data_IF_411374003921
#
_entry.id   IF_411374003921
#
_cell.length_a   1.000
_cell.length_b   1.000
_cell.length_c   1.000
_cell.angle_alpha   90.00
_cell.angle_beta   90.00
_cell.angle_gamma   90.00
#
_symmetry.space_group_name_H-M   'P 1'
#
loop_
_entity.id
_entity.type
_entity.pdbx_description
1 polymer ?
#
# COMPACT_ATOMS: atom_id res chain seq x y z
N UNK A 1 18.19 -38.21 -39.62
CA UNK A 1 19.26 -36.90 -39.93
C UNK A 1 19.11 -35.75 -41.35
N UNK A 2 18.89 -36.20 -42.45
CA UNK A 2 18.91 -35.39 -43.49
C UNK A 2 17.90 -34.40 -43.25
N UNK A 3 16.44 -34.61 -42.85
CA UNK A 3 15.24 -33.63 -42.32
C UNK A 3 16.21 -32.45 -41.47
N UNK A 4 16.39 -32.89 -40.61
CA UNK A 4 16.74 -31.65 -39.68
C UNK A 4 18.00 -31.09 -40.28
N UNK A 5 19.08 -31.02 -40.81
CA UNK A 5 19.77 -30.70 -41.53
C UNK A 5 19.00 -29.64 -42.83
N UNK A 6 18.00 -30.63 -43.33
CA UNK A 6 17.72 -29.71 -44.43
C UNK A 6 16.51 -28.27 -43.95
N UNK A 7 15.84 -28.71 -43.02
CA UNK A 7 15.06 -27.32 -41.95
C UNK A 7 15.80 -26.32 -41.36
N UNK A 8 17.29 -26.87 -40.97
CA UNK A 8 18.15 -25.45 -40.28
C UNK A 8 18.51 -24.93 -41.70
N UNK A 9 19.05 -25.51 -42.63
CA UNK A 9 19.45 -24.82 -44.00
C UNK A 9 18.42 -24.04 -44.50
N UNK A 10 17.12 -24.34 -44.47
CA UNK A 10 16.08 -23.45 -44.86
C UNK A 10 16.02 -22.00 -44.31
N UNK A 11 15.74 -22.73 -42.87
CA UNK A 11 15.84 -21.11 -41.76
C UNK A 11 17.02 -20.54 -42.26
N UNK A 12 18.47 -21.03 -42.33
CA UNK A 12 19.62 -19.84 -42.84
C UNK A 12 19.35 -19.44 -43.71
N UNK A 13 19.09 -19.88 -44.81
CA UNK A 13 18.26 -19.02 -46.02
C UNK A 13 17.55 -17.99 -46.14
N UNK A 14 16.97 -18.10 -45.53
CA UNK A 14 15.77 -16.59 -44.66
C UNK A 14 15.78 -16.10 -43.67
N UNK A 15 17.66 -15.71 -43.15
CA UNK A 15 17.34 -15.06 -41.61
C UNK A 15 16.91 -14.11 -41.16
N UNK A 16 16.50 -13.17 -41.93
CA UNK A 16 16.27 -12.41 -41.53
C UNK A 16 14.31 -12.37 -41.13
N UNK A 17 13.43 -13.29 -42.08
CA UNK A 17 11.99 -13.55 -41.72
C UNK A 17 11.98 -14.58 -40.58
N UNK A 18 13.26 -15.39 -40.28
CA UNK A 18 13.13 -16.23 -39.06
C UNK A 18 13.04 -15.43 -37.97
N UNK A 19 14.14 -14.67 -38.23
CA UNK A 19 14.55 -14.17 -36.83
C UNK A 19 13.38 -12.86 -36.54
N UNK A 20 12.65 -12.08 -37.45
CA UNK A 20 11.63 -11.55 -37.16
C UNK A 20 10.30 -12.11 -36.45
N UNK A 21 10.00 -13.58 -36.64
CA UNK A 21 8.88 -14.46 -36.63
C UNK A 21 9.29 -14.82 -35.11
N UNK A 22 10.43 -15.47 -34.90
CA UNK A 22 11.09 -15.83 -33.35
C UNK A 22 10.75 -14.71 -32.47
N UNK A 23 11.12 -13.42 -32.35
CA UNK A 23 11.08 -12.25 -31.76
C UNK A 23 9.77 -12.07 -31.70
N UNK A 24 8.72 -12.25 -32.66
CA UNK A 24 7.50 -11.69 -32.39
C UNK A 24 6.87 -13.51 -31.07
N UNK A 25 6.79 -14.37 -31.33
CA UNK A 25 6.72 -15.19 -30.33
C UNK A 25 7.26 -15.28 -29.59
N UNK A 26 8.63 -15.13 -29.07
CA UNK A 26 9.67 -14.80 -27.66
C UNK A 26 8.78 -13.85 -27.11
N UNK A 27 8.64 -12.74 -27.73
CA UNK A 27 7.95 -11.74 -27.30
C UNK A 27 6.47 -11.98 -26.45
N UNK A 28 5.52 -12.43 -27.17
CA UNK A 28 4.90 -12.68 -26.99
C UNK A 28 4.44 -14.02 -25.76
N UNK A 29 4.91 -14.53 -26.09
CA UNK A 29 5.26 -15.66 -24.49
C UNK A 29 5.93 -15.16 -23.14
N UNK A 30 7.09 -14.66 -23.66
CA UNK A 30 7.68 -13.23 -22.46
C UNK A 30 6.44 -12.71 -21.75
N UNK A 31 5.96 -11.82 -22.50
CA UNK A 31 4.77 -10.94 -21.87
C UNK A 31 4.22 -11.69 -21.37
N UNK A 32 3.10 -12.90 -21.58
CA UNK A 32 2.18 -13.32 -20.95
C UNK A 32 3.57 -14.04 -19.75
N UNK A 33 4.63 -13.97 -19.19
CA UNK A 33 4.59 -15.08 -17.96
C UNK A 33 5.11 -14.05 -17.32
N UNK A 34 5.80 -13.17 -17.91
CA UNK A 34 6.09 -11.55 -17.25
C UNK A 34 4.76 -11.14 -16.42
N UNK A 35 3.69 -10.85 -16.77
CA UNK A 35 2.24 -10.44 -16.22
C UNK A 35 1.77 -11.67 -15.43
N UNK A 36 1.54 -12.74 -15.84
CA UNK A 36 1.40 -13.83 -14.80
C UNK A 36 2.17 -13.88 -13.53
N UNK A 37 3.22 -13.72 -13.85
CA UNK A 37 4.32 -13.33 -12.33
C UNK A 37 3.91 -12.62 -11.75
N UNK A 38 4.13 -11.44 -12.03
CA UNK A 38 3.47 -9.86 -11.36
C UNK A 38 2.43 -9.49 -10.97
N UNK A 39 1.21 -10.30 -11.51
CA UNK A 39 -0.15 -10.66 -10.76
C UNK A 39 -0.30 -11.22 -9.85
N UNK A 40 0.31 -12.19 -9.89
CA UNK A 40 0.81 -13.68 -8.52
C UNK A 40 1.34 -13.00 -7.65
N UNK A 41 2.38 -12.18 -7.46
CA UNK A 41 3.96 -11.57 -6.75
C UNK A 41 2.76 -10.21 -6.06
N UNK A 42 2.20 -9.45 -6.96
CA UNK A 42 1.22 -8.30 -6.06
C UNK A 42 0.27 -9.08 -5.36
N UNK A 43 -0.84 -10.04 -6.20
CA UNK A 43 -1.80 -10.60 -5.08
C UNK A 43 -1.20 -11.20 -3.88
N UNK A 44 -0.38 -11.80 -3.77
CA UNK A 44 0.62 -12.20 -2.39
C UNK A 44 1.06 -11.25 -1.90
N UNK A 45 1.48 -10.43 -2.78
CA UNK A 45 1.90 -9.19 -1.38
C UNK A 45 1.01 -8.88 -0.55
N UNK A 46 -0.28 -8.47 -1.29
CA UNK A 46 -1.70 -7.67 -0.53
C UNK A 46 -2.18 -8.34 -0.15
N UNK A 47 -2.36 -9.72 -0.19
CA UNK A 47 -2.99 -10.38 0.68
C UNK A 47 -2.56 -10.68 2.11
N UNK A 48 -1.30 -11.46 2.05
CA UNK A 48 -0.29 -11.03 3.26
C UNK A 48 -0.63 -10.03 3.89
N UNK A 49 -0.39 -8.69 3.86
CA UNK A 49 -0.42 -7.45 4.16
C UNK A 49 -1.41 -7.56 5.08
N UNK A 50 -2.79 -7.55 4.17
CA UNK A 50 -4.29 -7.46 4.91
C UNK A 50 -4.19 -8.34 5.59
N UNK A 51 -4.12 -9.96 5.87
CA UNK A 51 -4.18 -10.76 6.53
C UNK A 51 -3.18 -9.99 7.87
N UNK A 52 -1.78 -9.50 8.29
CA UNK A 52 -1.73 -9.85 9.24
C UNK A 52 -2.59 -7.97 9.94
N UNK A 53 -2.73 -7.08 9.25
CA UNK A 53 -3.76 -6.47 9.52
C UNK A 53 -5.43 -6.01 10.45
N UNK A 54 -5.57 -7.47 9.35
CA UNK A 54 -6.93 -7.48 10.06
C UNK A 54 -8.06 -7.39 11.10
N UNK A 55 -6.87 -7.70 12.33
CA UNK A 55 -7.34 -7.71 13.77
C UNK A 55 -7.92 -6.09 14.24
N UNK A 56 -7.52 -5.10 13.09
CA UNK A 56 -7.02 -3.92 13.33
C UNK A 56 -7.91 -2.82 12.34
N UNK A 57 -9.55 -2.60 12.81
CA UNK A 57 -10.50 -2.31 11.87
C UNK A 57 -10.18 -0.75 12.03
N UNK A 58 -10.40 0.12 11.14
CA UNK A 58 -10.39 1.47 10.59
C UNK A 58 -11.61 2.11 10.63
N UNK A 59 -11.77 2.83 11.47
CA UNK A 59 -12.99 3.53 11.53
C UNK A 59 -13.12 4.53 10.63
N UNK A 60 -13.47 4.80 9.52
CA UNK A 60 -13.32 6.24 8.86
C UNK A 60 -14.77 7.40 8.39
N UNK A 61 -14.42 8.49 8.21
CA UNK A 61 -15.43 8.96 8.52
C UNK A 61 -15.79 9.37 6.65
N UNK A 62 -17.22 9.07 6.71
CA UNK A 62 -17.71 9.85 5.39
C UNK A 62 -18.81 10.66 5.05
N UNK A 63 -18.58 11.42 4.48
CA UNK A 63 -19.33 13.06 4.66
C UNK A 63 -20.76 12.57 4.03
N UNK A 64 -20.18 11.81 3.07
CA UNK A 64 -22.11 11.43 2.39
C UNK A 64 -22.41 10.48 2.54
N UNK A 65 -23.86 9.47 3.10
CA UNK A 65 -24.20 8.41 2.88
C UNK A 65 -23.93 7.69 2.14
N UNK A 66 -23.55 8.15 0.81
CA UNK A 66 -23.17 6.88 -0.30
C UNK A 66 -22.28 6.41 -0.29
N UNK A 67 -23.19 5.14 -0.59
CA UNK A 67 -21.91 4.09 -0.67
C UNK A 67 -20.70 4.10 -1.46
N UNK A 68 -19.95 4.83 -0.46
CA UNK A 68 -18.44 5.26 -0.62
C UNK A 68 -17.70 4.04 -0.38
N UNK A 69 -17.67 3.17 -1.06
CA UNK A 69 -16.82 2.28 -1.35
C UNK A 69 -15.28 3.11 -1.67
N UNK A 70 -14.16 3.02 -0.71
CA UNK A 70 -13.29 3.94 -0.94
C UNK A 70 -12.36 3.17 -1.68
N UNK A 71 -13.47 3.09 -2.77
CA UNK A 71 -12.57 2.79 -4.24
C UNK A 71 -11.19 3.46 -4.05
N UNK A 72 -9.78 2.97 -3.78
CA UNK A 72 -9.08 3.40 -4.71
C UNK A 72 -9.31 3.68 -5.85
N UNK A 73 -9.56 4.42 -6.52
CA UNK A 73 -9.49 4.42 -8.00
C UNK A 73 -8.34 4.69 -7.97
N UNK A 74 -7.50 3.63 -7.99
CA UNK A 74 -6.24 3.84 -8.78
C UNK A 74 -5.67 4.16 -10.64
N UNK A 75 -6.99 3.94 -10.74
CA UNK A 75 -7.15 4.46 -12.34
C UNK A 75 -7.31 5.96 -12.56
N UNK A 76 -8.23 6.78 -11.59
CA UNK A 76 -8.57 8.36 -11.81
C UNK A 76 -7.50 9.33 -11.41
N UNK A 77 -6.56 9.16 -13.08
CA UNK A 77 -6.08 10.13 -13.01
C UNK A 77 -6.10 11.60 -12.89
N UNK A 78 -7.14 12.40 -11.96
CA UNK A 78 -7.42 13.46 -12.46
C UNK A 78 -8.85 13.93 -12.16
N UNK A 79 -9.80 12.31 -11.30
CA UNK A 79 -11.04 13.04 -10.52
C UNK A 79 -11.19 13.20 -9.17
N UNK A 80 -10.92 14.08 -8.71
CA UNK A 80 -11.49 14.91 -7.37
C UNK A 80 -12.27 13.70 -7.42
N UNK A 81 -13.40 14.43 -6.06
CA UNK A 81 -14.69 13.43 -5.65
C UNK A 81 -15.99 14.45 -6.62
N UNK A 82 -16.54 13.10 -7.40
CA UNK A 82 -17.35 14.03 -8.69
C UNK A 82 -17.57 15.39 -8.05
N UNK A 83 -17.84 16.20 -9.10
CA UNK A 83 -17.83 17.68 -8.66
C UNK A 83 -19.29 17.77 -8.47
N UNK A 84 -19.88 17.01 -8.35
CA UNK A 84 -21.16 17.37 -8.11
C UNK A 84 -21.72 16.90 -6.62
N UNK A 85 -20.51 16.32 -6.58
CA UNK A 85 -20.86 15.66 -4.35
C UNK A 85 -20.48 16.36 -3.51
N UNK A 86 -21.72 17.53 -3.08
CA UNK A 86 -21.43 18.71 -2.35
C UNK A 86 -20.86 17.80 -0.79
N UNK A 87 -20.32 18.51 -0.44
CA UNK A 87 -19.45 17.88 0.84
C UNK A 87 -20.51 18.77 1.84
N UNK A 88 -20.82 17.50 2.20
CA UNK A 88 -22.11 18.32 3.01
C UNK A 88 -21.62 18.38 4.44
N UNK A 89 -21.29 18.06 5.02
CA UNK A 89 -20.25 18.16 6.55
C UNK A 89 -19.08 18.05 6.67
N UNK A 90 -18.25 18.86 7.39
CA UNK A 90 -16.88 18.81 7.54
C UNK A 90 -17.14 17.37 8.85
N UNK A 91 -15.87 17.01 8.47
CA UNK A 91 -15.60 15.72 9.85
C UNK A 91 -14.93 16.24 11.24
N UNK A 92 -16.36 15.44 12.15
CA UNK A 92 -16.22 15.84 13.55
C UNK A 92 -15.32 15.90 14.18
N UNK A 93 -14.33 16.86 15.04
CA UNK A 93 -13.33 16.27 15.43
C UNK A 93 -13.63 15.16 16.74
N UNK A 94 -12.72 14.56 16.28
CA UNK A 94 -12.87 13.04 17.78
C UNK A 94 -11.99 13.45 18.72
N UNK A 95 -13.13 12.97 20.03
CA UNK A 95 -12.68 13.32 21.17
C UNK A 95 -12.09 11.53 21.97
N UNK A 96 -10.88 11.75 22.88
CA UNK A 96 -11.19 10.40 23.05
C UNK A 96 -11.90 9.82 23.87
N UNK A 97 -12.61 10.30 24.57
CA UNK A 97 -13.59 9.95 25.12
C UNK A 97 -14.88 9.07 24.60
N UNK A 98 -15.44 9.11 23.21
CA UNK A 98 -16.00 8.81 22.45
C UNK A 98 -15.30 7.27 22.01
N UNK A 99 -14.36 7.18 21.96
CA UNK A 99 -13.33 6.34 21.31
C UNK A 99 -13.29 5.38 22.35
N UNK A 100 -12.89 5.55 23.64
CA UNK A 100 -13.08 4.57 25.28
C UNK A 100 -14.44 4.28 24.94
N UNK A 101 -15.97 4.69 24.70
CA UNK A 101 -17.44 4.00 24.77
C UNK A 101 -16.82 2.94 23.62
N UNK A 102 -16.10 2.92 22.67
CA UNK A 102 -16.04 1.47 21.70
C UNK A 102 -15.33 0.28 22.54
N UNK A 103 -15.03 0.67 23.93
CA UNK A 103 -14.38 -0.55 24.30
C UNK A 103 -16.04 -1.65 25.05
N UNK A 104 -16.92 -0.83 25.35
CA UNK A 104 -18.15 -1.35 25.88
C UNK A 104 -19.23 -2.64 24.62
N UNK A 105 -18.30 -2.09 23.24
CA UNK A 105 -18.84 -3.54 22.57
C UNK A 105 -18.09 -4.81 22.43
N UNK A 106 -19.19 -5.27 22.71
CA UNK A 106 -18.46 -6.91 22.71
C UNK A 106 -18.10 -7.51 21.85
N UNK A 107 -16.29 -7.72 21.96
CA UNK A 107 -15.04 -8.63 20.62
C UNK A 107 -14.52 -6.96 20.33
N UNK A 108 -14.71 -5.73 20.83
CA UNK A 108 -13.45 -5.08 20.79
C UNK A 108 -12.69 -5.15 21.80
N UNK A 109 -11.52 -5.44 22.05
CA UNK A 109 -10.74 -5.33 23.15
C UNK A 109 -9.22 -4.82 23.31
N UNK A 110 -9.57 -3.56 22.49
CA UNK A 110 -8.29 -2.39 22.42
C UNK A 110 -8.93 -1.48 21.75
N UNK A 111 -8.29 -0.55 21.84
CA UNK A 111 -8.24 0.34 20.25
C UNK A 111 -6.84 1.49 20.18
N UNK A 112 -6.40 2.18 19.65
CA UNK A 112 -5.39 3.44 19.39
C UNK A 112 -6.30 4.11 18.28
N UNK A 113 -5.44 5.01 18.52
CA UNK A 113 -5.77 6.22 17.61
C UNK A 113 -4.34 7.05 16.74
N UNK A 114 -4.37 7.53 15.36
CA UNK A 114 -3.38 7.96 15.09
C UNK A 114 -3.58 9.29 14.42
N UNK A 115 -2.99 9.91 13.97
CA UNK A 115 -3.20 11.21 12.83
C UNK A 115 -1.51 11.28 12.18
N UNK A 116 -1.77 12.23 11.22
CA UNK A 116 -0.42 11.63 10.62
C UNK A 116 0.14 13.36 9.80
N UNK A 117 1.54 13.45 9.79
CA UNK A 117 2.33 14.13 8.54
C UNK A 117 3.18 13.64 8.06
N UNK A 118 3.71 14.46 7.27
CA UNK A 118 5.17 14.52 6.17
C UNK A 118 6.04 15.69 6.48
N UNK A 119 6.84 15.21 6.88
CA UNK A 119 8.59 16.41 7.25
C UNK A 119 9.77 15.80 6.49
N UNK A 120 10.49 16.61 5.92
CA UNK A 120 12.14 16.57 5.60
C UNK A 120 12.87 16.05 7.16
N UNK A 121 13.61 15.66 7.30
CA UNK A 121 14.25 15.33 8.60
C UNK A 121 15.73 15.56 8.60
N UNK A 122 16.67 16.41 9.20
CA UNK A 122 18.05 16.68 8.87
C UNK A 122 18.68 16.61 10.00
N UNK A 123 19.92 15.54 9.43
CA UNK A 123 21.11 15.76 10.81
C UNK A 123 21.84 16.12 10.66
N UNK A 124 22.93 17.12 10.62
CA UNK A 124 23.87 18.12 10.59
C UNK A 124 23.71 18.25 8.85
N UNK A 125 25.00 17.37 7.81
CA UNK A 125 24.45 17.89 6.90
C UNK A 125 24.06 16.88 6.15
N UNK A 126 23.09 15.72 6.50
CA UNK A 126 22.40 14.75 5.96
C UNK A 126 20.89 15.24 6.01
N UNK A 127 19.91 14.35 4.85
CA UNK A 127 18.50 15.35 4.65
C UNK A 127 18.27 13.78 4.75
N UNK A 128 16.75 13.28 5.06
CA UNK A 128 15.79 12.40 4.58
C UNK A 128 14.63 13.25 3.88
N UNK A 129 14.17 13.17 3.14
CA UNK A 129 12.99 14.26 2.22
C UNK A 129 11.61 13.08 2.29
N UNK A 130 10.37 13.81 2.58
CA UNK A 130 9.32 13.37 2.71
C UNK A 130 9.49 12.19 3.93
N UNK A 131 9.57 12.04 4.80
CA UNK A 131 9.45 11.18 6.22
C UNK A 131 8.31 11.34 6.31
N UNK A 132 7.50 9.98 6.56
CA UNK A 132 6.13 10.03 7.22
C UNK A 132 5.98 9.66 8.46
N UNK A 133 5.41 10.56 9.31
CA UNK A 133 5.43 10.86 10.57
C UNK A 133 3.86 10.52 10.80
N UNK A 134 3.98 9.77 12.04
CA UNK A 134 2.91 8.99 12.33
C UNK A 134 2.35 9.46 13.81
N UNK A 135 1.49 10.08 14.10
CA UNK A 135 1.16 10.35 15.58
C UNK A 135 0.46 8.96 16.26
N UNK A 136 0.63 8.63 17.53
CA UNK A 136 -0.01 7.48 17.95
C UNK A 136 -0.53 7.78 19.83
N UNK A 137 -1.35 7.58 20.15
CA UNK A 137 -1.55 7.24 21.44
C UNK A 137 -1.12 6.22 21.89
N UNK A 138 -1.15 6.82 23.54
CA UNK A 138 -0.47 5.65 24.19
C UNK A 138 -0.87 4.29 24.57
N UNK A 139 -1.82 4.05 23.98
CA UNK A 139 -2.24 2.74 24.12
C UNK A 139 -1.79 2.11 22.80
N UNK A 140 -1.41 2.61 21.95
CA UNK A 140 -0.68 2.34 20.47
C UNK A 140 0.03 1.10 20.84
N UNK A 141 1.38 1.28 21.82
CA UNK A 141 2.20 0.07 21.80
C UNK A 141 2.27 -1.04 22.28
N UNK A 142 0.57 -1.17 23.57
CA UNK A 142 0.09 -1.98 24.00
C UNK A 142 -0.51 -2.74 22.67
N UNK A 143 -0.92 -2.50 21.72
CA UNK A 143 -1.90 -3.22 20.53
C UNK A 143 -1.26 -4.00 19.63
N UNK A 144 -0.44 -2.60 18.98
CA UNK A 144 0.46 -2.93 18.18
C UNK A 144 1.95 -3.41 18.38
N UNK A 145 2.50 -4.62 18.20
CA UNK A 145 3.92 -4.88 18.83
C UNK A 145 4.53 -4.68 17.35
N UNK A 146 5.53 -3.73 17.44
CA UNK A 146 6.88 -3.28 16.91
C UNK A 146 8.36 -3.94 17.21
N UNK A 147 8.72 -4.46 16.63
CA UNK A 147 10.05 -4.48 16.65
C UNK A 147 10.83 -3.73 17.15
N UNK A 148 11.60 -3.48 18.24
CA UNK A 148 12.43 -1.78 18.59
C UNK A 148 13.76 -3.10 18.68
N UNK A 149 14.81 -2.02 17.49
CA UNK A 149 15.87 -2.77 16.77
C UNK A 149 16.70 -1.66 18.52
N UNK A 150 16.58 -0.47 18.65
CA UNK A 150 17.48 -0.12 20.11
C UNK A 150 16.64 1.18 20.41
N UNK A 151 17.04 1.15 22.05
CA UNK A 151 16.46 1.90 22.47
C UNK A 151 14.90 1.61 23.59
N UNK A 152 13.72 2.34 23.22
CA UNK A 152 12.78 2.46 23.77
C UNK A 152 11.23 2.81 23.04
N UNK A 153 10.10 2.49 23.36
CA UNK A 153 8.75 2.95 23.02
C UNK A 153 8.75 4.09 23.47
N UNK A 154 7.29 4.74 23.05
CA UNK A 154 7.01 6.18 23.64
C UNK A 154 6.21 5.90 24.58
N UNK A 155 6.88 6.52 26.55
CA UNK A 155 6.05 6.25 27.45
C UNK A 155 5.36 7.45 28.17
N UNK A 156 3.74 7.03 28.78
CA UNK A 156 2.89 8.02 28.91
C UNK A 156 3.61 9.36 29.00
N UNK A 157 4.26 9.33 30.34
CA UNK A 157 5.38 10.81 30.66
C UNK A 157 5.35 11.37 29.48
N UNK A 158 5.98 10.74 28.04
CA UNK A 158 6.20 11.59 26.96
C UNK A 158 4.84 12.15 25.68
N UNK A 159 3.58 12.07 26.64
CA UNK A 159 2.34 12.18 26.20
C UNK A 159 1.85 13.40 26.79
N UNK A 160 2.29 13.38 28.05
CA UNK A 160 1.99 14.55 28.87
C UNK A 160 2.55 15.47 29.18
N UNK A 161 3.94 15.61 29.25
CA UNK A 161 4.78 16.38 29.20
C UNK A 161 4.96 17.07 27.59
N UNK A 162 4.42 17.41 26.20
CA UNK A 162 4.82 17.44 25.49
C UNK A 162 6.23 17.70 24.69
N UNK A 163 7.07 16.10 25.45
CA UNK A 163 8.77 16.04 25.14
C UNK A 163 8.58 15.73 23.78
N UNK A 164 9.26 16.89 23.13
CA UNK A 164 10.22 16.44 22.01
C UNK A 164 10.86 15.40 21.68
N UNK A 165 10.41 14.02 22.08
CA UNK A 165 10.86 12.99 21.35
C UNK A 165 9.84 12.04 20.13
N UNK A 166 10.84 11.21 19.66
CA UNK A 166 10.11 10.63 18.42
C UNK A 166 11.02 9.40 18.59
N UNK A 167 10.70 8.41 18.00
CA UNK A 167 11.41 6.89 17.08
C UNK A 167 10.82 7.21 15.69
N UNK A 168 11.99 6.60 15.45
CA UNK A 168 12.37 6.52 13.73
C UNK A 168 12.31 5.25 13.39
N UNK A 169 11.90 4.95 12.23
CA UNK A 169 12.41 3.40 11.64
C UNK A 169 13.83 3.30 11.17
N UNK A 170 14.38 1.91 10.87
CA UNK A 170 15.75 1.68 9.81
C UNK A 170 15.85 2.38 9.38
N UNK A 171 15.01 2.56 8.26
CA UNK A 171 15.60 3.36 7.08
C UNK A 171 15.70 4.64 7.22
N UNK A 172 15.07 5.72 8.34
CA UNK A 172 15.32 6.79 8.46
C UNK A 172 17.00 6.94 9.31
N UNK A 173 17.37 5.91 10.19
CA UNK A 173 18.36 5.85 11.28
C UNK A 173 19.40 5.70 10.38
N UNK A 174 19.68 4.67 9.32
CA UNK A 174 20.34 4.58 8.24
C UNK A 174 20.50 6.01 7.27
N UNK A 175 19.93 6.42 7.02
CA UNK A 175 20.03 7.35 5.88
C UNK A 175 21.19 8.86 6.59
N UNK A 176 20.17 9.19 8.09
CA UNK A 176 20.98 10.18 8.87
C UNK A 176 22.19 9.94 9.66
N UNK A 177 22.45 8.42 10.05
CA UNK A 177 23.18 8.18 10.99
C UNK A 177 24.35 6.96 10.40
N UNK A 178 23.78 6.67 9.49
CA UNK A 178 24.93 5.20 9.08
C UNK A 178 24.54 3.79 9.73
N UNK A 179 23.90 4.10 10.72
CA UNK A 179 23.28 2.61 11.97
C UNK A 179 22.34 3.39 12.92
N UNK A 180 21.76 2.09 13.35
CA UNK A 180 20.45 2.51 13.83
C UNK A 180 21.33 2.49 15.80
N UNK A 181 22.30 2.16 16.31
CA UNK A 181 22.93 2.26 17.44
C UNK A 181 23.28 4.13 17.30
N UNK A 182 24.07 4.63 16.36
CA UNK A 182 24.47 5.96 16.45
C UNK A 182 23.19 7.07 16.38
N UNK A 183 22.25 6.49 15.97
CA UNK A 183 20.78 7.39 15.72
C UNK A 183 19.96 7.76 17.16
N UNK A 184 20.36 7.01 18.11
CA UNK A 184 19.50 6.56 20.06
C UNK A 184 20.31 8.10 20.50
N UNK A 185 19.42 8.77 21.05
CA UNK A 185 20.06 9.87 21.91
C UNK A 185 20.17 11.67 21.39
N UNK A 186 20.26 11.06 19.62
CA UNK A 186 20.87 12.28 18.55
C UNK A 186 19.50 13.04 18.59
N UNK A 187 19.50 14.44 18.36
CA UNK A 187 18.66 15.16 18.56
C UNK A 187 18.54 15.73 16.87
N UNK A 188 17.22 15.06 16.04
CA UNK A 188 17.26 15.57 14.99
C UNK A 188 16.28 16.86 14.46
N UNK A 189 16.52 17.79 13.41
CA UNK A 189 15.64 18.30 13.05
C UNK A 189 14.65 18.49 12.13
N UNK A 190 13.02 18.36 12.36
CA UNK A 190 11.89 18.02 11.40
C UNK A 190 10.96 19.33 10.91
N UNK A 191 11.07 19.68 9.86
CA UNK A 191 10.64 21.24 9.94
C UNK A 191 11.62 22.24 10.50
N UNK A 192 10.74 23.68 11.48
CA UNK A 192 11.38 24.23 12.22
C UNK A 192 11.76 23.67 13.90
N UNK A 193 11.41 22.51 14.06
CA UNK A 193 11.31 21.78 15.56
C UNK A 193 12.74 21.02 15.70
N UNK A 194 12.54 20.56 16.90
CA UNK A 194 13.99 19.96 17.15
C UNK A 194 13.66 18.58 18.11
N UNK A 195 13.66 17.52 17.68
CA UNK A 195 13.33 16.39 18.13
C UNK A 195 14.52 15.16 18.41
N UNK A 196 14.32 14.46 19.86
CA UNK A 196 14.90 13.41 20.48
C UNK A 196 14.75 12.24 20.16
N UNK A 197 15.52 11.38 19.43
CA UNK A 197 15.42 9.90 18.77
C UNK A 197 15.76 9.24 20.17
N UNK A 198 14.53 8.46 20.71
CA UNK A 198 14.11 8.22 22.20
C UNK A 198 14.13 6.63 21.66
N UNK A 199 13.95 5.83 20.67
CA UNK A 199 13.90 4.36 20.14
C UNK A 199 13.93 4.43 18.43
N UNK A 200 14.79 3.25 18.26
CA UNK A 200 14.39 3.06 16.57
C UNK A 200 13.71 1.37 16.41
N UNK A 201 12.86 1.60 15.31
CA UNK A 201 11.75 0.37 15.48
C UNK A 201 12.23 0.13 13.43
N UNK A 202 11.74 -1.59 13.07
CA UNK A 202 11.61 -1.52 12.03
C UNK A 202 10.20 -1.79 12.11
N UNK A 203 9.66 -0.91 10.60
CA UNK A 203 9.01 -0.46 10.21
C UNK A 203 7.96 -2.19 9.39
N UNK A 204 7.23 -2.65 9.71
CA UNK A 204 6.48 -4.45 9.22
C UNK A 204 6.18 -3.57 7.62
N UNK A 205 5.88 -2.00 7.44
CA UNK A 205 5.68 -1.94 6.41
C UNK A 205 6.89 -1.29 5.01
N UNK A 206 7.80 -1.54 5.82
CA UNK A 206 9.32 -0.82 5.06
C UNK A 206 9.11 -1.73 3.67
N UNK A 207 9.23 -1.53 2.62
CA UNK A 207 8.88 -1.81 1.40
C UNK A 207 7.99 -1.83 0.66
N UNK A 208 6.79 -1.26 1.60
CA UNK A 208 5.12 -1.29 0.38
C UNK A 208 5.24 0.25 0.05
N UNK A 209 5.90 0.83 0.67
CA UNK A 209 5.59 2.37 0.24
C UNK A 209 7.19 3.14 -0.26
N UNK A 210 7.70 2.34 -0.42
CA UNK A 210 9.14 2.70 -1.03
C UNK A 210 8.95 4.10 -2.29
N UNK A 211 7.56 3.86 -2.64
CA UNK A 211 7.76 4.76 -3.88
C UNK A 211 7.33 6.38 -3.76
N UNK A 212 7.01 6.62 -2.58
CA UNK A 212 7.09 8.12 -1.83
C UNK A 212 7.78 8.44 -0.75
N UNK A 213 7.87 7.78 0.02
CA UNK A 213 8.77 8.30 1.36
C UNK A 213 9.84 7.64 1.58
N UNK A 214 11.08 8.41 2.38
CA UNK A 214 12.09 8.09 3.01
C UNK A 214 12.35 7.43 4.01
N UNK A 215 11.29 7.18 4.12
CA UNK A 215 11.40 6.02 5.82
C UNK A 215 9.90 6.64 7.20
N UNK A 216 10.08 6.17 7.98
CA UNK A 216 8.85 6.77 8.78
C UNK A 216 9.40 6.82 10.62
N UNK A 217 8.34 7.42 11.14
CA UNK A 217 8.42 8.36 12.51
C UNK A 217 7.52 7.75 13.16
N UNK A 218 7.61 7.53 14.41
CA UNK A 218 6.39 7.90 15.66
C UNK A 218 6.76 8.93 16.54
N UNK A 219 5.39 9.34 17.09
CA UNK A 219 5.45 10.92 18.14
C UNK A 219 4.47 10.42 18.40
N UNK A 220 3.93 11.59 19.61
CA UNK A 220 2.89 11.56 20.30
C UNK A 220 1.99 12.04 19.18
N UNK A 221 0.34 11.68 19.47
CA UNK A 221 -0.21 12.31 18.10
C UNK A 221 -0.70 13.73 18.93
N UNK A 222 -0.79 14.21 20.39
CA UNK A 222 -1.13 15.50 20.46
C UNK A 222 -0.06 16.33 20.27
N UNK A 223 1.49 15.86 20.09
CA UNK A 223 2.45 16.62 19.55
C UNK A 223 2.78 16.45 17.74
N UNK A 224 2.34 15.61 16.86
CA UNK A 224 1.78 15.83 15.75
C UNK A 224 0.76 16.64 15.29
N UNK A 225 -0.12 16.78 16.00
CA UNK A 225 -1.09 17.60 16.27
C UNK A 225 -1.21 19.39 16.28
N UNK A 226 -0.14 19.47 17.11
CA UNK A 226 0.24 20.86 17.90
C UNK A 226 1.48 21.22 16.69
N UNK A 227 2.47 20.57 16.43
CA UNK A 227 3.75 21.15 14.99
C UNK A 227 3.02 21.08 13.81
N UNK A 228 2.30 20.38 13.38
CA UNK A 228 1.70 20.17 12.21
C UNK A 228 0.23 20.82 11.70
N UNK A 229 -0.73 21.06 12.89
CA UNK A 229 -1.49 21.73 12.67
C UNK A 229 -2.82 20.78 12.24
N UNK A 230 -3.00 19.65 12.47
CA UNK A 230 -3.28 18.78 12.18
C UNK A 230 -4.72 18.02 13.87
N UNK A 231 -5.77 17.32 13.03
CA UNK A 231 -6.32 17.20 14.74
C UNK A 231 -5.78 15.97 15.18
N UNK A 232 -5.95 16.07 16.19
CA UNK A 232 -5.48 14.98 17.45
C UNK A 232 -5.57 13.55 17.11
N UNK A 233 -7.02 13.21 16.58
CA UNK A 233 -7.31 12.15 15.96
C UNK A 233 -7.39 12.38 14.54
N UNK A 234 -7.32 11.80 13.55
CA UNK A 234 -7.28 11.70 12.31
C UNK A 234 -8.37 10.32 11.88
N UNK A 235 -7.43 9.37 12.64
CA UNK A 235 -8.04 7.80 12.41
C UNK A 235 -8.10 6.72 13.89
N UNK A 236 -9.34 6.23 13.53
CA UNK A 236 -9.34 5.52 14.92
C UNK A 236 -9.72 4.15 14.73
N UNK A 237 -9.16 3.28 15.12
CA UNK A 237 -8.48 1.65 15.29
C UNK A 237 -9.27 1.07 16.42
N UNK A 238 -9.75 0.07 16.29
CA UNK A 238 -10.16 -0.75 17.30
C UNK A 238 -9.37 -2.21 17.05
N UNK A 239 -8.99 -2.71 17.95
CA UNK A 239 -8.80 -4.23 17.84
C UNK A 239 -9.73 -5.23 18.06
N UNK A 240 -10.05 -6.33 17.16
CA UNK A 240 -11.04 -7.26 17.22
C UNK A 240 -10.11 -8.37 16.67
N UNK A 241 -10.27 -9.24 18.10
CA UNK A 241 -9.21 -10.68 17.73
C UNK A 241 -9.72 -11.80 16.92
N UNK A 242 -10.89 -11.90 16.71
CA UNK A 242 -11.63 -12.94 16.23
C UNK A 242 -12.07 -11.99 14.93
N UNK A 243 -11.36 -12.73 13.78
CA UNK A 243 -11.55 -12.44 12.50
C UNK A 243 -12.63 -12.14 11.84
N UNK A 244 -13.30 -13.84 12.46
CA UNK A 244 -14.54 -13.71 11.73
C UNK A 244 -15.71 -12.64 11.90
N UNK A 245 -15.77 -12.48 13.21
CA UNK A 245 -16.16 -11.09 13.77
C UNK A 245 -16.24 -9.46 13.61
N UNK A 246 -14.97 -9.13 12.60
CA UNK A 246 -14.61 -8.33 12.54
C UNK A 246 -15.50 -7.35 11.79
N UNK A 247 -15.91 -8.01 10.86
CA UNK A 247 -17.39 -7.29 9.66
C UNK A 247 -18.11 -6.51 10.84
N UNK A 248 -18.85 -7.55 11.65
CA UNK A 248 -19.97 -7.28 12.89
C UNK A 248 -19.86 -5.83 13.79
N UNK A 249 -18.53 -6.59 14.54
CA UNK A 249 -18.45 -5.36 15.46
C UNK A 249 -17.84 -4.24 15.03
N UNK A 250 -16.67 -4.10 13.96
CA UNK A 250 -16.62 -2.95 12.90
C UNK A 250 -17.74 -2.16 12.73
N UNK A 251 -19.29 -2.82 12.20
CA UNK A 251 -20.19 -1.68 11.53
C UNK A 251 -20.53 -1.54 13.14
N UNK A 252 -20.78 -2.44 14.21
CA UNK A 252 -21.60 -1.54 15.56
C UNK A 252 -20.49 -0.25 15.94
N UNK A 253 -19.32 -0.92 15.92
CA UNK A 253 -18.66 0.31 16.04
C UNK A 253 -18.49 1.36 15.25
N UNK A 254 -18.58 1.69 14.15
CA UNK A 254 -18.59 2.57 13.17
C UNK A 254 -20.32 3.67 13.56
N UNK A 255 -21.37 2.95 13.62
CA UNK A 255 -22.64 3.01 13.75
C UNK A 255 -22.58 4.35 15.56
N UNK A 256 -21.74 3.39 16.66
CA UNK A 256 -21.94 3.94 17.70
C UNK A 256 -20.86 5.43 17.70
N UNK A 257 -20.00 5.31 17.24
CA UNK A 257 -19.12 6.57 16.93
C UNK A 257 -20.02 7.22 16.43
N UNK A 258 -20.51 6.85 14.93
CA UNK A 258 -21.04 8.04 14.33
C UNK A 258 -22.63 8.91 14.89
N UNK A 259 -23.31 7.77 16.26
CA UNK A 259 -24.14 8.43 16.88
C UNK A 259 -23.31 9.21 18.16
N UNK A 260 -21.98 9.13 18.30
CA UNK A 260 -21.47 9.80 19.29
C UNK A 260 -21.40 10.88 18.75
N UNK A 261 -20.45 11.09 17.88
CA UNK A 261 -20.04 12.48 17.18
C UNK A 261 -21.32 13.64 16.54
N UNK A 262 -22.85 13.28 17.00
CA UNK A 262 -23.64 13.87 16.17
C UNK A 262 -23.53 14.27 15.09
N UNK A 263 -22.92 13.58 14.07
CA UNK A 263 -22.45 13.88 12.50
C UNK A 263 -24.40 13.78 12.13
N UNK A 264 -24.77 14.69 11.10
CA UNK A 264 -26.08 14.84 10.98
C UNK A 264 -26.37 13.94 9.38
N UNK A 265 -25.03 14.50 8.76
CA UNK A 265 -25.07 13.83 6.81
C UNK A 265 -24.07 12.41 6.97
N UNK A 266 -22.95 12.62 7.25
CA UNK A 266 -21.97 12.19 7.34
C UNK A 266 -22.31 10.88 8.55
N UNK A 267 -21.72 9.76 7.88
CA UNK A 267 -21.35 8.29 8.84
C UNK A 267 -20.04 7.78 9.44
N UNK A 268 -19.47 6.98 10.49
CA UNK A 268 -18.48 6.45 10.55
C UNK A 268 -18.23 5.05 9.73
N UNK A 269 -17.45 4.76 8.61
CA UNK A 269 -17.51 3.41 8.17
C UNK A 269 -16.16 2.38 8.43
N UNK A 270 -16.33 1.24 7.99
CA UNK A 270 -15.09 0.25 8.16
C UNK A 270 -14.47 0.36 6.81
N UNK A 271 -13.30 0.10 6.82
CA UNK A 271 -12.43 -0.24 5.32
C UNK A 271 -12.86 -1.28 5.17
N UNK A 272 -13.75 -2.03 4.25
CA UNK A 272 -14.03 -3.60 3.71
C UNK A 272 -12.94 -3.82 3.13
N UNK A 273 -11.89 -4.75 3.70
CA UNK A 273 -10.73 -5.36 3.41
C UNK A 273 -11.77 -6.78 2.50
N UNK A 274 -12.54 -7.39 2.14
CA UNK A 274 -13.16 -8.22 1.33
C UNK A 274 -12.97 -7.53 -0.11
N UNK A 275 -13.50 -6.19 0.06
CA UNK A 275 -14.76 -5.50 -0.90
C UNK A 275 -13.58 -4.75 -1.58
N UNK A 276 -12.12 -4.40 -1.05
CA UNK A 276 -10.69 -3.85 -1.47
C UNK A 276 -10.08 -4.69 -2.86
N UNK A 277 -10.32 -6.32 -1.65
CA UNK A 277 -9.57 -7.86 -2.66
C UNK A 277 -10.57 -7.86 -3.72
N UNK A 278 -12.27 -7.66 -3.73
CA UNK A 278 -12.24 -7.88 -4.99
C UNK A 278 -12.33 -7.06 -6.09
N UNK A 279 -12.37 -5.70 -5.82
CA UNK A 279 -11.93 -4.43 -6.81
C UNK A 279 -10.41 -4.67 -7.66
N UNK A 280 -9.42 -5.48 -6.15
CA UNK A 280 -7.94 -5.66 -7.04
C UNK A 280 -8.44 -6.82 -8.08
N UNK A 281 -8.93 -7.81 -7.39
CA UNK A 281 -9.38 -9.19 -8.20
C UNK A 281 -9.50 -8.71 -9.36
N UNK A 282 -10.28 -7.57 -9.80
CA UNK A 282 -11.20 -7.36 -10.81
C UNK A 282 -10.59 -6.58 -11.84
N UNK A 283 -9.26 -5.49 -11.36
CA UNK A 283 -8.51 -4.75 -11.70
C UNK A 283 -7.35 -5.69 -12.70
N UNK A 284 -6.79 -6.66 -11.66
CA UNK A 284 -5.86 -7.32 -11.98
C UNK A 284 -6.46 -8.31 -13.20
N UNK A 285 -7.72 -8.71 -13.31
CA UNK A 285 -8.21 -9.89 -13.97
C UNK A 285 -8.57 -9.07 -16.01
N UNK A 286 -9.00 -7.80 -15.29
CA UNK A 286 -9.16 -7.03 -16.86
C UNK A 286 -7.72 -6.77 -17.05
N UNK A 287 -6.68 -6.17 -16.28
CA UNK A 287 -5.68 -6.23 -17.21
C UNK A 287 -4.39 -7.18 -17.45
N UNK A 288 -4.80 -8.70 -16.85
CA UNK A 288 -4.28 -9.72 -17.64
C UNK A 288 -5.21 -10.43 -18.73
N UNK A 289 -6.49 -9.59 -18.61
CA UNK A 289 -7.09 -10.22 -20.15
C UNK A 289 -6.76 -9.47 -21.04
N UNK A 290 -6.21 -7.98 -21.29
CA UNK A 290 -5.99 -7.20 -21.90
C UNK A 290 -4.52 -7.53 -22.45
N UNK A 291 -3.93 -7.56 -21.63
CA UNK A 291 -2.30 -8.40 -22.16
C UNK A 291 -2.27 -9.57 -22.45
N UNK A 292 -3.24 -10.73 -22.38
CA UNK A 292 -3.29 -11.96 -23.03
C UNK A 292 -4.12 -11.63 -24.35
N UNK A 293 -4.92 -10.45 -24.38
CA UNK A 293 -5.33 -10.30 -25.76
C UNK A 293 -3.96 -9.88 -26.79
N UNK A 294 -2.99 -8.70 -26.21
CA UNK A 294 -2.55 -8.27 -27.18
C UNK A 294 -1.19 -9.22 -27.20
N UNK A 295 -0.76 -10.39 -26.37
CA UNK A 295 -0.11 -11.80 -26.55
C UNK A 295 -0.53 -12.26 -27.47
N UNK A 296 -1.85 -12.51 -27.38
CA UNK A 296 -2.87 -13.71 -28.49
C UNK A 296 -2.56 -12.97 -29.79
N UNK A 297 -2.79 -11.99 -30.11
CA UNK A 297 -2.71 -11.24 -31.60
C UNK A 297 -0.89 -11.50 -31.75
N UNK A 298 0.22 -11.46 -30.57
CA UNK A 298 1.40 -11.03 -31.18
C UNK A 298 1.99 -12.99 -31.49
N UNK A 299 1.19 -13.55 -31.57
CA UNK A 299 1.29 -14.88 -31.09
C UNK A 299 0.43 -15.27 -32.77
N UNK A 300 -0.74 -14.93 -33.03
CA UNK A 300 -1.05 -14.99 -34.44
C UNK A 300 -0.14 -14.22 -35.63
N UNK A 301 0.36 -13.08 -35.34
CA UNK A 301 1.16 -12.38 -36.27
C UNK A 301 2.39 -13.79 -36.67
N UNK A 302 2.91 -13.68 -35.15
CA UNK A 302 4.10 -15.09 -35.27
C UNK A 302 3.45 -16.11 -36.35
N UNK A 303 2.80 -16.98 -35.66
CA UNK A 303 1.92 -18.24 -36.46
C UNK A 303 1.53 -17.83 -37.72
N UNK A 304 0.99 -16.75 -38.67
CA UNK A 304 1.54 -16.41 -40.04
C UNK A 304 2.60 -16.20 -40.68
N UNK A 305 3.66 -15.73 -39.72
CA UNK A 305 5.13 -15.82 -40.26
C UNK A 305 5.33 -17.26 -40.06
N UNK A 306 5.90 -17.95 -39.87
CA UNK A 306 5.81 -19.56 -39.44
C UNK A 306 5.42 -19.87 -41.16
N UNK A 307 3.85 -19.92 -40.62
CA UNK A 307 2.57 -20.38 -41.74
C UNK A 307 3.22 -19.82 -43.26
N UNK A 308 4.02 -18.73 -43.50
CA UNK A 308 3.80 -18.36 -44.72
C UNK A 308 5.61 -18.93 -44.98
N UNK A 309 6.59 -18.94 -44.21
CA UNK A 309 7.88 -19.75 -44.71
C UNK A 309 7.89 -21.10 -44.95
N UNK A 310 7.20 -21.39 -44.18
CA UNK A 310 6.57 -23.21 -44.63
C UNK A 310 5.92 -23.29 -45.99
N UNK A 311 5.12 -22.39 -45.61
CA UNK A 311 4.29 -22.70 -47.59
C UNK A 311 5.05 -22.04 -48.82
N UNK A 312 6.16 -21.17 -48.11
CA UNK A 312 7.38 -21.12 -49.96
C UNK A 312 7.94 -22.25 -49.74
N UNK A 313 8.70 -22.97 -48.57
CA UNK A 313 9.43 -23.65 -48.52
C UNK A 313 8.94 -25.07 -49.58
N UNK A 314 7.87 -25.05 -48.92
CA UNK A 314 6.41 -26.42 -49.60
C UNK A 314 6.87 -26.13 -51.29
N UNK A 315 6.64 -25.30 -51.20
CA UNK A 315 6.04 -24.82 -52.73
C UNK A 315 7.62 -24.58 -53.79
N UNK A 316 8.87 -24.15 -53.36
CA UNK A 316 10.05 -24.22 -53.84
C UNK A 316 10.20 -25.56 -53.96
N UNK A 317 9.63 -26.86 -53.02
CA UNK A 317 10.07 -28.32 -52.77
C UNK A 317 9.64 -29.23 -54.00
N UNK A 318 7.89 -28.56 -54.50
CA UNK A 318 7.41 -28.90 -55.22
C UNK A 318 7.83 -28.61 -56.51
N UNK A 319 8.72 -27.59 -57.16
CA UNK A 319 8.74 -27.26 -58.33
C UNK A 319 10.33 -27.76 -58.73
N UNK A 320 11.03 -28.78 -57.52
CA UNK A 320 12.44 -29.24 -57.84
C UNK A 320 11.97 -30.97 -58.06
N UNK A 321 10.23 -30.89 -57.99
CA UNK A 321 10.11 -32.42 -58.80
C UNK A 321 9.39 -32.77 -60.10
#
# INVERSE_FOLDING_TARGET
>A
MQNFKFAISSILGHKMRAFLTMIGIIIGVASVVVILALGNGMQQGVTKSITKEQQYVSLLYSPTKSNYTMGVNLMDTGGGPDADSEILEEPPVVQESWVKELLKIDGVKGYYVTNGSTADFSYQNKKSDKVNITGVNATFFKIRKYEILAGRTLLPSDYQSFSNVMMIDETVANSLFGSSAEALNKVVSVGDSNYRVVGIYKDPNAGQSRSMSSGSALMANTQVASEFQTDEIATVYIYVPEVDRINEVGVEAAKELTALSGARQGEYQILNMDTLLEQYNQITGTMTGVIGAIAGISLFVGGIGVMNIMLVSVTERTREI
#
